data_IF_724385469218
#
_entry.id   IF_724385469218
#
_cell.length_a   1.000
_cell.length_b   1.000
_cell.length_c   1.000
_cell.angle_alpha   90.00
_cell.angle_beta   90.00
_cell.angle_gamma   90.00
#
_symmetry.space_group_name_H-M   'P 1'
#
loop_
_entity.id
_entity.type
_entity.pdbx_description
1 polymer ?
#
# COMPACT_ATOMS: atom_id res chain seq x y z
N UNK A 1 17.26 0.55 52.21
CA UNK A 1 17.81 -0.06 50.67
C UNK A 1 17.21 0.68 49.91
N UNK A 2 17.98 1.76 49.79
CA UNK A 2 16.50 2.63 49.61
C UNK A 2 16.39 2.78 47.77
N UNK A 3 14.79 2.87 47.25
CA UNK A 3 14.58 2.65 46.07
C UNK A 3 15.65 3.63 44.66
N UNK A 4 15.57 3.48 43.34
CA UNK A 4 16.03 3.85 42.72
C UNK A 4 14.79 4.93 42.01
N UNK A 5 14.90 6.14 42.29
CA UNK A 5 14.00 6.76 42.04
C UNK A 5 14.31 7.48 40.07
N UNK A 6 13.22 6.93 39.31
CA UNK A 6 13.62 7.21 38.12
C UNK A 6 13.64 8.52 37.55
N UNK A 7 15.03 8.74 36.89
CA UNK A 7 15.11 10.39 36.44
C UNK A 7 14.13 10.43 35.11
N UNK A 8 13.15 11.18 35.24
CA UNK A 8 12.59 12.09 34.47
C UNK A 8 13.27 12.96 33.80
N UNK A 9 14.17 12.39 32.55
CA UNK A 9 15.16 13.79 32.05
C UNK A 9 13.97 14.37 31.15
N UNK A 10 13.85 15.84 31.57
CA UNK A 10 12.60 17.07 30.78
C UNK A 10 13.45 17.60 29.93
N UNK A 11 13.50 17.18 28.71
CA UNK A 11 13.45 17.86 27.56
C UNK A 11 13.01 18.92 27.63
N UNK A 12 13.90 20.13 27.39
CA UNK A 12 13.81 21.51 27.09
C UNK A 12 12.65 21.83 26.01
N UNK A 13 12.03 22.18 26.28
CA UNK A 13 10.90 22.90 25.30
C UNK A 13 11.15 23.08 23.87
N UNK A 14 12.30 23.77 23.48
CA UNK A 14 12.62 24.17 22.39
C UNK A 14 12.93 23.24 21.56
N UNK A 15 13.49 21.76 21.99
CA UNK A 15 14.51 21.03 21.47
C UNK A 15 12.73 19.88 20.79
N UNK A 16 11.69 19.94 21.64
CA UNK A 16 10.59 19.78 21.33
C UNK A 16 9.81 20.45 20.40
N UNK A 17 10.06 21.50 20.39
CA UNK A 17 9.06 22.62 19.07
C UNK A 17 9.97 22.64 17.62
N UNK A 18 11.08 22.76 18.11
CA UNK A 18 12.12 22.00 16.68
C UNK A 18 12.10 21.23 15.78
N UNK A 19 11.94 19.70 16.88
CA UNK A 19 11.54 18.29 16.51
C UNK A 19 10.22 18.32 15.82
N UNK A 20 9.03 18.91 16.52
CA UNK A 20 7.81 19.19 15.67
C UNK A 20 7.66 19.81 14.48
N UNK A 21 8.35 21.02 14.32
CA UNK A 21 8.29 22.29 13.28
C UNK A 21 8.85 21.07 12.29
N UNK A 22 10.15 20.50 12.30
CA UNK A 22 10.77 19.49 11.31
C UNK A 22 10.08 18.47 10.67
N UNK A 23 9.27 18.01 12.05
CA UNK A 23 8.14 16.96 11.46
C UNK A 23 6.56 17.06 10.76
N UNK A 24 6.51 18.48 11.00
CA UNK A 24 5.17 19.07 10.11
C UNK A 24 5.88 19.88 9.08
N UNK A 25 6.89 20.08 9.05
CA UNK A 25 6.91 20.76 7.38
C UNK A 25 7.75 19.25 6.61
N UNK A 26 8.23 18.13 6.96
CA UNK A 26 8.43 16.64 6.52
C UNK A 26 7.09 16.26 5.80
N UNK A 27 5.88 16.22 7.32
CA UNK A 27 4.76 15.60 6.49
C UNK A 27 4.09 16.63 5.47
N UNK A 28 3.71 17.87 5.63
CA UNK A 28 3.81 18.79 4.44
C UNK A 28 4.23 18.39 3.56
N UNK A 29 5.05 18.43 3.14
CA UNK A 29 5.90 17.94 1.70
C UNK A 29 5.57 16.85 1.52
N UNK A 30 5.48 15.65 2.17
CA UNK A 30 5.08 14.59 1.88
C UNK A 30 3.69 14.78 1.14
N UNK A 31 2.69 15.75 1.55
CA UNK A 31 1.11 15.90 1.16
C UNK A 31 0.98 16.53 0.01
N UNK A 32 1.70 17.19 -0.35
CA UNK A 32 1.81 18.08 -1.52
C UNK A 32 2.28 17.41 -2.43
N UNK A 33 2.86 15.99 -2.56
CA UNK A 33 3.67 15.30 -3.70
C UNK A 33 2.46 14.05 -3.64
N UNK A 34 1.84 13.55 -2.95
CA UNK A 34 0.87 12.78 -2.75
C UNK A 34 -0.19 12.83 -4.06
N UNK A 35 0.08 12.64 -5.24
CA UNK A 35 -0.62 12.24 -6.58
C UNK A 35 -1.83 11.26 -6.11
N UNK A 36 -3.09 11.78 -6.61
CA UNK A 36 -4.26 10.93 -6.28
C UNK A 36 -3.81 8.99 -7.12
N UNK A 37 -4.24 8.37 -6.67
CA UNK A 37 -4.15 7.25 -7.25
C UNK A 37 -5.64 6.83 -7.96
N UNK A 38 -5.25 7.48 -9.01
CA UNK A 38 -5.92 7.04 -10.39
C UNK A 38 -6.26 5.64 -10.95
N UNK A 39 -6.67 5.04 -9.84
CA UNK A 39 -7.55 3.46 -10.31
C UNK A 39 -8.35 3.53 -10.95
N UNK A 40 -8.32 3.26 -12.60
CA UNK A 40 -9.22 3.51 -13.60
C UNK A 40 -9.72 2.11 -13.31
N UNK A 41 -10.50 1.96 -12.09
CA UNK A 41 -11.03 0.67 -11.51
C UNK A 41 -12.59 1.32 -12.58
N UNK A 42 -12.74 0.93 -13.69
CA UNK A 42 -13.75 0.86 -14.39
C UNK A 42 -14.61 1.17 -13.98
N UNK A 43 -15.34 1.94 -13.20
CA UNK A 43 -17.18 2.67 -12.67
C UNK A 43 -18.33 2.32 -13.35
N UNK A 44 -18.19 1.41 -14.34
CA UNK A 44 -18.83 1.19 -15.59
C UNK A 44 -19.65 0.53 -15.44
N UNK A 45 -21.22 0.89 -15.64
CA UNK A 45 -22.43 0.00 -15.37
C UNK A 45 -22.62 -1.26 -16.15
N UNK A 46 -23.35 -2.39 -15.55
CA UNK A 46 -23.73 -3.21 -16.26
C UNK A 46 -23.84 -3.47 -18.15
N UNK A 47 -23.86 -1.97 -18.19
CA UNK A 47 -24.29 -1.82 -19.57
C UNK A 47 -23.33 -1.58 -20.62
N UNK A 48 -22.28 -1.06 -19.68
CA UNK A 48 -21.07 -0.32 -21.20
C UNK A 48 -20.01 -1.81 -21.16
N UNK A 49 -20.31 -2.52 -20.25
CA UNK A 49 -19.18 -4.54 -21.22
C UNK A 49 -18.91 -4.08 -22.31
N UNK A 50 -20.33 -3.64 -23.24
CA UNK A 50 -20.11 -3.84 -24.66
C UNK A 50 -19.54 -2.82 -25.08
N UNK A 51 -19.06 -1.71 -24.68
CA UNK A 51 -17.97 -0.77 -24.84
C UNK A 51 -16.63 -0.71 -24.10
N UNK A 52 -16.33 -1.65 -23.67
CA UNK A 52 -14.93 -2.15 -23.33
C UNK A 52 -14.81 -3.41 -24.29
N UNK A 53 -14.26 -2.85 -25.55
CA UNK A 53 -13.84 -3.94 -26.57
C UNK A 53 -12.69 -3.79 -26.56
N UNK A 54 -11.86 -5.01 -27.00
CA UNK A 54 -10.24 -5.33 -26.97
C UNK A 54 -10.26 -6.38 -26.72
N UNK A 55 -8.82 -7.02 -26.81
CA UNK A 55 -8.52 -8.24 -26.22
C UNK A 55 -7.52 -7.81 -25.23
N UNK A 56 -7.54 -8.31 -24.01
CA UNK A 56 -6.76 -8.19 -22.81
C UNK A 56 -5.33 -8.81 -23.22
N UNK A 57 -4.45 -8.59 -22.90
CA UNK A 57 -3.04 -8.57 -23.15
C UNK A 57 -2.87 -9.67 -21.82
N UNK A 58 -3.24 -9.74 -20.85
CA UNK A 58 -3.07 -10.34 -19.77
C UNK A 58 -4.26 -10.85 -18.81
N UNK A 59 -4.20 -12.49 -18.73
CA UNK A 59 -5.37 -12.76 -17.53
C UNK A 59 -4.37 -13.71 -16.11
N UNK A 60 -4.94 -12.68 -15.30
CA UNK A 60 -4.50 -13.17 -13.81
C UNK A 60 -5.35 -14.33 -13.32
N UNK A 61 -4.48 -15.47 -12.87
CA UNK A 61 -5.42 -16.87 -12.59
C UNK A 61 -5.00 -16.83 -10.78
N UNK A 62 -6.09 -17.04 -10.18
CA UNK A 62 -5.68 -17.67 -8.69
C UNK A 62 -5.70 -18.87 -8.46
N UNK A 63 -4.27 -20.02 -8.34
CA UNK A 63 -4.51 -21.19 -8.34
C UNK A 63 -4.78 -21.64 -6.97
N UNK A 64 -5.66 -22.68 -6.20
CA UNK A 64 -5.49 -23.33 -5.34
C UNK A 64 -4.10 -23.81 -5.07
N UNK A 65 -3.54 -24.19 -4.12
CA UNK A 65 -2.26 -25.03 -3.86
C UNK A 65 -3.03 -26.62 -3.26
N UNK A 66 -2.88 -27.78 -4.11
CA UNK A 66 -2.95 -29.40 -3.76
C UNK A 66 -2.19 -29.63 -2.85
N UNK A 67 -2.12 -30.45 -1.62
CA UNK A 67 -1.61 -31.28 -1.09
C UNK A 67 -0.82 -32.45 -1.76
N UNK A 68 0.28 -32.64 -1.86
CA UNK A 68 1.17 -33.70 -2.03
C UNK A 68 1.52 -33.08 -3.93
N UNK A 69 1.14 -31.93 -4.40
CA UNK A 69 1.59 -31.64 -5.71
C UNK A 69 2.24 -30.12 -5.50
N UNK A 70 3.42 -30.22 -5.77
CA UNK A 70 4.42 -28.68 -6.30
C UNK A 70 4.65 -28.56 -4.79
N UNK A 71 4.73 -27.63 -4.43
CA UNK A 71 4.98 -26.83 -3.08
C UNK A 71 3.56 -26.20 -2.38
N UNK A 72 2.30 -26.94 -2.73
CA UNK A 72 1.06 -27.37 -2.52
C UNK A 72 0.48 -25.71 -1.96
N UNK A 73 0.80 -24.46 -2.49
CA UNK A 73 0.77 -23.03 -2.29
C UNK A 73 -0.06 -22.52 -2.83
N UNK A 74 -1.07 -21.73 -2.73
CA UNK A 74 -1.26 -20.74 -3.80
C UNK A 74 -1.01 -19.85 -4.86
N UNK A 75 -1.21 -19.54 -5.93
CA UNK A 75 -0.48 -18.80 -6.49
C UNK A 75 -1.06 -17.67 -7.36
N UNK A 76 -1.05 -16.48 -7.86
CA UNK A 76 -1.44 -15.40 -8.45
C UNK A 76 -0.47 -15.82 -10.03
N UNK A 77 -0.93 -16.55 -10.79
CA UNK A 77 -0.50 -16.61 -12.31
C UNK A 77 -1.01 -15.70 -12.68
N UNK A 78 0.42 -14.97 -13.94
CA UNK A 78 -0.32 -13.80 -15.37
C UNK A 78 0.01 -14.94 -16.23
N UNK A 79 -0.83 -14.82 -17.08
CA UNK A 79 -0.83 -15.45 -18.32
C UNK A 79 -0.93 -14.66 -19.93
N UNK A 80 0.09 -14.27 -20.48
CA UNK A 80 -0.04 -13.95 -21.89
C UNK A 80 -1.20 -14.59 -23.14
N UNK A 81 -2.13 -13.44 -23.04
CA UNK A 81 -3.06 -14.11 -23.99
C UNK A 81 -3.17 -13.03 -25.29
N UNK A 82 -1.86 -12.75 -26.36
CA UNK A 82 -2.15 -12.61 -27.35
C UNK A 82 -1.65 -13.71 -28.14
N UNK A 83 -2.63 -13.97 -29.24
CA UNK A 83 -2.90 -14.94 -29.92
C UNK A 83 -1.89 -15.10 -30.93
#
# INVERSE_FOLDING_TARGET
MRTKCTDRRKIPATILSLSVAAATALAAGLALHAAPALADETCNSPYVTNLIKGQEDYVHVWTLGVKGMGDESDKLVTVDVNP
#
